data_IF_031479797794
#
_entry.id   IF_031479797794
#
_cell.length_a   1.000
_cell.length_b   1.000
_cell.length_c   1.000
_cell.angle_alpha   90.00
_cell.angle_beta   90.00
_cell.angle_gamma   90.00
#
_symmetry.space_group_name_H-M   'P 1'
#
loop_
_entity.id
_entity.type
_entity.pdbx_description
1 polymer ?
#
# COMPACT_ATOMS: atom_id res chain seq x y z
N UNK A 1 53.93 -45.45 -19.71
CA UNK A 1 54.19 -43.52 -19.67
C UNK A 1 52.82 -42.81 -20.03
N UNK A 2 51.47 -42.27 -19.05
CA UNK A 2 51.15 -41.15 -19.72
C UNK A 2 49.77 -41.12 -18.90
N UNK A 3 50.40 -40.67 -17.85
CA UNK A 3 49.14 -40.07 -16.06
C UNK A 3 48.59 -39.14 -17.03
N UNK A 4 47.39 -39.31 -17.05
CA UNK A 4 46.17 -38.36 -17.05
C UNK A 4 45.44 -38.14 -15.83
N UNK A 5 45.89 -37.71 -14.91
CA UNK A 5 44.95 -36.57 -13.33
C UNK A 5 44.30 -36.49 -14.50
N UNK A 6 43.06 -36.48 -14.56
CA UNK A 6 41.49 -35.63 -14.10
C UNK A 6 41.46 -34.71 -12.72
N UNK A 7 41.67 -33.87 -12.72
CA UNK A 7 41.22 -32.86 -11.37
C UNK A 7 39.66 -32.53 -11.36
N UNK A 8 38.98 -32.88 -10.63
CA UNK A 8 37.20 -32.57 -10.24
C UNK A 8 36.89 -31.82 -9.47
N UNK A 9 37.19 -30.76 -10.25
CA UNK A 9 37.06 -29.00 -9.65
C UNK A 9 35.30 -29.41 -9.29
N UNK A 10 35.29 -29.43 -7.86
CA UNK A 10 33.62 -29.37 -7.28
C UNK A 10 33.10 -28.30 -7.79
N UNK A 11 31.95 -28.37 -8.63
CA UNK A 11 31.34 -27.11 -8.88
C UNK A 11 30.44 -26.68 -7.31
N UNK A 12 30.79 -25.82 -6.77
CA UNK A 12 30.68 -25.40 -5.32
C UNK A 12 29.27 -24.38 -6.08
N UNK A 13 27.76 -25.10 -6.02
CA UNK A 13 26.74 -24.18 -6.23
C UNK A 13 26.60 -23.07 -4.77
N UNK A 14 27.23 -22.25 -5.03
CA UNK A 14 26.86 -20.84 -4.47
C UNK A 14 25.65 -20.28 -4.38
N UNK A 15 24.62 -20.89 -3.74
CA UNK A 15 23.40 -20.47 -3.58
C UNK A 15 23.43 -18.74 -3.61
N UNK A 16 22.80 -18.32 -4.92
CA UNK A 16 22.78 -17.03 -4.64
C UNK A 16 22.02 -16.37 -3.70
N UNK A 17 22.57 -15.78 -2.37
CA UNK A 17 21.48 -15.60 -1.37
C UNK A 17 20.40 -14.24 -2.43
N UNK A 18 19.10 -14.73 -2.65
CA UNK A 18 18.25 -13.10 -3.04
C UNK A 18 18.33 -11.96 -2.22
N UNK A 19 19.13 -10.98 -2.82
CA UNK A 19 19.05 -9.38 -2.51
C UNK A 19 18.17 -9.34 -1.15
N UNK A 20 17.95 -8.77 -0.39
CA UNK A 20 16.80 -8.49 0.75
C UNK A 20 16.01 -7.61 -0.38
N UNK A 21 15.16 -7.44 -0.54
CA UNK A 21 13.68 -6.40 -0.96
C UNK A 21 14.10 -4.95 0.26
N UNK A 22 14.37 -3.70 -0.86
CA UNK A 22 14.66 -2.46 -0.18
C UNK A 22 13.15 -1.99 1.02
N UNK A 23 13.62 -1.67 2.28
CA UNK A 23 12.86 -1.23 2.83
C UNK A 23 13.00 0.07 3.34
N UNK A 24 11.89 0.87 3.27
CA UNK A 24 11.82 2.28 4.36
C UNK A 24 10.59 1.80 5.80
N UNK A 25 11.53 2.13 7.06
CA UNK A 25 11.13 2.26 8.14
C UNK A 25 10.24 3.64 8.15
N UNK A 26 8.85 3.58 9.04
CA UNK A 26 8.22 4.61 9.54
C UNK A 26 7.77 4.33 10.68
N UNK A 27 8.03 5.08 11.77
CA UNK A 27 7.44 4.64 13.04
C UNK A 27 6.39 5.44 13.45
N UNK A 28 5.56 4.95 14.29
CA UNK A 28 4.49 5.47 14.73
C UNK A 28 3.93 4.85 16.11
N UNK A 29 4.19 5.94 17.17
CA UNK A 29 3.64 5.81 18.59
C UNK A 29 2.47 6.24 18.81
N UNK A 30 1.60 5.22 19.20
CA UNK A 30 -0.08 5.60 19.91
C UNK A 30 -0.09 6.05 20.91
N UNK A 31 0.86 5.97 21.71
CA UNK A 31 0.72 7.01 22.53
C UNK A 31 1.05 8.53 22.65
N UNK A 32 1.83 9.33 21.89
CA UNK A 32 2.01 10.43 21.51
C UNK A 32 1.52 10.97 20.27
N UNK A 33 1.13 10.06 19.28
CA UNK A 33 0.96 10.41 18.09
C UNK A 33 -0.88 10.25 17.72
N UNK A 34 -1.19 10.89 16.60
CA UNK A 34 -2.39 10.43 15.92
C UNK A 34 -1.91 9.77 14.01
N UNK A 35 -3.10 9.78 14.11
CA UNK A 35 -3.02 8.92 12.55
C UNK A 35 -2.80 10.43 11.42
N UNK A 36 -3.15 11.44 11.92
CA UNK A 36 -2.42 12.54 11.11
C UNK A 36 -0.91 12.54 11.19
N UNK A 37 -0.49 12.33 12.29
CA UNK A 37 1.32 12.06 12.04
C UNK A 37 1.48 11.24 11.37
N UNK A 38 1.12 9.97 11.29
CA UNK A 38 1.72 8.84 10.42
C UNK A 38 1.16 9.06 8.94
N UNK A 39 0.22 9.26 8.47
CA UNK A 39 -0.46 9.82 7.17
C UNK A 39 0.39 11.26 6.34
N UNK A 40 1.03 11.97 7.12
CA UNK A 40 1.73 13.19 7.09
C UNK A 40 3.14 12.57 6.22
N UNK A 41 3.86 11.33 7.38
CA UNK A 41 5.16 11.09 7.02
C UNK A 41 4.62 9.86 5.92
N UNK A 42 4.14 9.11 5.38
CA UNK A 42 3.49 8.15 4.52
C UNK A 42 2.96 9.18 3.56
N UNK A 43 2.63 10.13 3.00
CA UNK A 43 2.55 11.13 2.64
C UNK A 43 3.53 11.35 1.80
N UNK A 44 4.46 12.12 3.24
CA UNK A 44 6.15 12.52 2.52
C UNK A 44 6.83 11.71 1.70
N UNK A 45 6.76 10.20 2.21
CA UNK A 45 7.22 9.02 1.38
C UNK A 45 6.96 8.89 0.15
N UNK A 46 5.87 8.94 -0.02
CA UNK A 46 5.05 9.15 -1.58
C UNK A 46 5.26 9.72 -2.31
N UNK A 47 5.77 11.27 -2.18
CA UNK A 47 6.21 12.26 -2.85
C UNK A 47 6.88 11.55 -2.96
N UNK A 48 8.20 11.70 -2.65
CA UNK A 48 9.56 10.94 -3.47
C UNK A 48 9.31 10.26 -5.10
N UNK A 49 9.85 10.36 -5.53
CA UNK A 49 10.27 10.06 -7.16
C UNK A 49 9.92 8.79 -7.04
N UNK A 50 9.42 7.66 -7.46
CA UNK A 50 9.50 6.16 -7.60
C UNK A 50 10.58 5.91 -8.38
N UNK A 51 11.10 4.57 -8.16
CA UNK A 51 12.45 4.20 -9.21
C UNK A 51 11.36 2.73 -9.44
N UNK A 52 11.29 2.54 -10.65
CA UNK A 52 11.28 3.57 -12.41
C UNK A 52 9.65 4.44 -11.85
N UNK A 53 9.96 5.96 -11.79
CA UNK A 53 8.78 6.75 -12.03
C UNK A 53 8.20 6.39 -12.56
N UNK A 54 6.26 6.93 -12.37
CA UNK A 54 5.44 6.93 -13.23
C UNK A 54 5.19 8.48 -13.93
N UNK A 55 4.77 8.61 -14.95
CA UNK A 55 4.61 9.56 -15.55
C UNK A 55 2.61 9.47 -16.21
N UNK A 56 2.24 10.98 -15.56
CA UNK A 56 2.97 11.91 -14.96
C UNK A 56 2.89 11.16 -13.26
N UNK A 57 3.52 11.70 -12.75
CA UNK A 57 4.50 11.95 -11.04
C UNK A 57 2.94 12.36 -10.67
N UNK A 58 2.37 13.24 -10.97
CA UNK A 58 1.13 14.13 -9.94
C UNK A 58 -0.62 14.01 -11.21
N UNK A 59 -1.44 14.04 -10.73
CA UNK A 59 -2.61 15.07 -11.13
C UNK A 59 -3.57 15.45 -10.69
N UNK A 60 -3.91 16.35 -10.80
CA UNK A 60 -4.89 17.48 -10.05
C UNK A 60 -4.36 17.32 -8.66
N UNK A 61 -2.96 17.65 -8.19
CA UNK A 61 -2.71 17.84 -6.87
C UNK A 61 -2.38 16.22 -6.05
N UNK A 62 -2.61 15.56 -6.71
CA UNK A 62 -2.52 13.88 -6.12
C UNK A 62 -1.44 13.11 -6.78
N UNK A 63 -0.44 12.68 -6.04
CA UNK A 63 0.48 12.06 -6.40
C UNK A 63 0.31 10.72 -7.14
N UNK A 64 1.18 9.93 -7.96
CA UNK A 64 0.62 8.69 -8.82
C UNK A 64 1.74 8.30 -8.33
N UNK A 65 1.90 6.75 -7.79
CA UNK A 65 2.71 5.79 -7.36
C UNK A 65 3.58 5.38 -8.59
N UNK A 66 4.65 4.64 -7.92
CA UNK A 66 5.65 4.39 -9.52
C UNK A 66 4.49 3.03 -10.31
N UNK A 67 5.40 2.50 -11.29
CA UNK A 67 4.58 1.43 -12.13
C UNK A 67 4.40 0.18 -10.85
N UNK A 68 3.35 -0.30 -10.90
CA UNK A 68 2.98 -1.18 -10.14
C UNK A 68 4.21 -2.96 -10.83
N UNK A 69 4.49 -3.65 -9.79
CA UNK A 69 4.88 -4.88 -10.52
C UNK A 69 4.09 -5.36 -11.47
N UNK A 70 4.62 -6.30 -12.33
CA UNK A 70 3.61 -7.07 -13.35
C UNK A 70 2.97 -8.23 -13.13
N UNK A 71 3.49 -9.36 -12.32
CA UNK A 71 2.99 -9.92 -11.49
C UNK A 71 2.41 -9.67 -10.35
N UNK A 72 0.78 -9.58 -10.03
CA UNK A 72 0.70 -9.18 -8.78
C UNK A 72 1.05 -9.69 -7.52
N UNK A 73 1.74 -11.43 -7.64
CA UNK A 73 1.93 -12.03 -6.61
C UNK A 73 2.99 -12.28 -6.58
N UNK A 74 3.83 -11.48 -7.51
CA UNK A 74 5.46 -11.12 -7.34
C UNK A 74 5.77 -10.43 -6.32
N UNK A 75 7.52 -10.67 -6.07
CA UNK A 75 7.79 -9.80 -4.96
C UNK A 75 7.52 -7.90 -5.27
N UNK A 76 7.07 -7.46 -4.28
CA UNK A 76 7.17 -6.31 -4.36
C UNK A 76 8.71 -5.65 -4.41
N UNK A 77 8.61 -4.20 -5.31
CA UNK A 77 9.93 -3.40 -5.77
C UNK A 77 10.14 -2.79 -4.41
N UNK A 78 9.80 -2.97 -3.28
CA UNK A 78 10.12 -2.46 -2.14
C UNK A 78 8.87 -2.17 -0.92
N UNK A 79 9.28 -2.51 0.24
CA UNK A 79 8.66 -2.06 1.49
C UNK A 79 8.50 -0.69 1.98
N UNK A 80 7.18 -0.55 2.16
CA UNK A 80 7.33 0.30 3.52
C UNK A 80 6.80 -0.63 4.92
N UNK A 81 7.65 -0.30 5.77
CA UNK A 81 7.85 -1.12 7.08
C UNK A 81 7.12 -0.23 7.89
N UNK A 82 5.53 0.50 8.29
CA UNK A 82 5.73 0.74 9.52
C UNK A 82 5.37 0.16 10.99
N UNK A 83 6.35 0.60 11.66
CA UNK A 83 6.69 0.09 12.97
C UNK A 83 5.89 0.97 13.94
N UNK A 84 4.49 -0.17 14.53
CA UNK A 84 3.58 0.83 14.98
C UNK A 84 4.26 0.46 17.46
N UNK A 85 3.99 0.77 17.93
CA UNK A 85 4.31 1.21 19.29
C UNK A 85 3.01 1.33 20.00
N UNK A 86 2.07 0.28 20.72
CA UNK A 86 0.98 0.57 21.72
C UNK A 86 1.20 1.09 23.00
N UNK A 87 0.29 0.58 23.61
CA UNK A 87 -0.25 1.63 24.74
C UNK A 87 1.16 1.16 25.61
N UNK A 88 2.43 0.41 25.30
CA UNK A 88 3.57 -0.34 26.07
C UNK A 88 4.34 -0.31 25.25
N UNK A 89 6.26 -0.33 25.25
CA UNK A 89 7.06 -0.60 24.25
C UNK A 89 7.24 -1.88 23.97
N UNK A 90 6.97 -3.20 25.01
CA UNK A 90 6.03 -4.54 24.24
C UNK A 90 5.70 -4.47 23.54
N UNK A 91 3.93 -3.67 23.46
CA UNK A 91 2.68 -3.67 22.70
C UNK A 91 3.27 -3.42 21.35
N UNK A 92 4.00 -3.75 20.54
CA UNK A 92 4.65 -3.39 19.07
C UNK A 92 4.52 -4.64 18.25
N UNK A 93 4.37 -4.10 16.91
CA UNK A 93 4.35 -4.72 15.61
C UNK A 93 4.53 -4.11 14.12
N UNK A 94 5.20 -4.47 13.02
CA UNK A 94 5.57 -3.89 12.40
C UNK A 94 5.03 -4.45 11.27
N UNK A 95 4.12 -3.40 10.03
CA UNK A 95 3.24 -3.90 9.43
C UNK A 95 4.51 -3.83 7.88
N UNK A 96 4.04 -4.91 6.91
CA UNK A 96 4.91 -5.15 5.68
C UNK A 96 3.80 -4.24 4.47
N UNK A 97 3.54 -3.13 4.02
CA UNK A 97 3.30 -2.50 2.77
C UNK A 97 3.75 -2.40 1.50
N UNK A 98 3.34 -2.90 0.31
CA UNK A 98 4.13 -3.21 -0.73
C UNK A 98 3.67 -1.50 -1.51
N UNK A 99 4.97 -0.68 -1.52
CA UNK A 99 5.33 0.19 -2.05
C UNK A 99 4.52 1.10 -3.27
N UNK A 100 4.16 0.11 -4.37
CA UNK A 100 3.80 -0.09 -5.44
C UNK A 100 2.01 -0.02 -5.40
N UNK A 101 1.59 -0.64 -4.75
CA UNK A 101 0.01 -0.68 -4.98
C UNK A 101 -0.46 -0.81 -3.37
N UNK A 102 0.71 -0.26 -2.84
CA UNK A 102 0.07 -0.19 -0.89
C UNK A 102 -0.82 -1.02 -0.29
N UNK A 103 -0.83 -2.39 -0.99
CA UNK A 103 -1.11 -3.44 -0.49
C UNK A 103 -0.52 -4.19 1.16
N UNK A 104 -0.98 -3.71 1.94
CA UNK A 104 -0.84 -4.24 3.34
C UNK A 104 -0.75 -6.33 3.11
N UNK A 105 0.82 -6.61 3.26
CA UNK A 105 0.84 -8.25 2.81
C UNK A 105 1.26 -9.23 3.81
N UNK A 106 1.73 -8.67 5.07
CA UNK A 106 2.26 -9.54 6.03
C UNK A 106 2.50 -8.05 7.23
N UNK A 107 2.80 -8.54 8.41
CA UNK A 107 3.67 -7.64 9.84
C UNK A 107 4.31 -8.89 10.51
N UNK A 108 5.58 -7.97 11.02
CA UNK A 108 5.71 -8.85 12.04
C UNK A 108 5.50 -8.70 13.21
N UNK A 109 5.33 -9.75 14.02
CA UNK A 109 4.91 -9.52 16.06
C UNK A 109 6.40 -9.32 16.86
N UNK A 110 5.64 -8.73 17.87
CA UNK A 110 6.57 -8.40 18.77
C UNK A 110 8.10 -9.09 19.42
N UNK A 111 8.22 -10.11 18.97
CA UNK A 111 9.35 -11.31 18.64
C UNK A 111 9.92 -11.50 17.31
N UNK A 112 9.73 -10.08 16.49
CA UNK A 112 10.40 -9.86 14.92
C UNK A 112 10.25 -11.33 13.78
N UNK A 113 8.90 -12.07 14.47
CA UNK A 113 8.38 -13.05 13.64
C UNK A 113 7.88 -12.64 12.47
N UNK A 114 8.26 -12.86 11.37
CA UNK A 114 7.16 -12.53 9.73
C UNK A 114 6.25 -13.40 9.43
N UNK A 115 5.21 -12.69 9.55
CA UNK A 115 4.00 -13.29 8.67
C UNK A 115 3.14 -12.96 7.36
N UNK A 116 3.70 -13.33 6.53
CA UNK A 116 2.92 -13.02 5.25
C UNK A 116 1.45 -13.86 5.02
N UNK A 117 0.95 -13.01 3.92
CA UNK A 117 -0.46 -13.65 3.37
C UNK A 117 -0.22 -14.40 2.61
N UNK A 118 -1.16 -15.19 2.19
CA UNK A 118 -1.27 -16.53 1.27
C UNK A 118 -0.76 -16.28 -0.40
N UNK A 119 0.45 -16.74 -1.14
CA UNK A 119 0.46 -16.06 -2.64
C UNK A 119 1.31 -15.13 -2.69
N UNK A 120 2.13 -14.52 -1.67
CA UNK A 120 2.74 -13.40 -1.57
C UNK A 120 4.38 -13.90 -0.78
N UNK A 121 6.10 -13.32 -1.05
CA UNK A 121 6.90 -13.20 -0.64
C UNK A 121 7.56 -11.93 -0.49
N UNK A 122 9.05 -12.13 -0.46
CA UNK A 122 9.84 -11.28 -0.36
C UNK A 122 10.28 -10.59 1.28
N UNK A 123 9.93 -10.87 2.23
CA UNK A 123 9.54 -10.84 3.60
C UNK A 123 10.89 -12.11 4.21
N UNK A 124 11.84 -11.61 4.97
CA UNK A 124 12.49 -12.62 5.31
C UNK A 124 12.35 -13.97 6.60
N UNK A 125 12.32 -14.91 5.56
CA UNK A 125 12.26 -16.16 6.69
C UNK A 125 10.39 -15.98 7.57
N UNK A 126 9.37 -15.55 6.83
CA UNK A 126 8.06 -15.21 6.82
C UNK A 126 7.38 -16.19 6.78
N UNK A 127 6.65 -16.70 7.47
CA UNK A 127 5.37 -17.73 7.84
C UNK A 127 4.37 -17.32 6.94
N UNK A 128 3.93 -18.10 6.32
CA UNK A 128 2.82 -17.98 5.43
C UNK A 128 1.49 -18.15 6.05
N UNK A 129 0.52 -17.40 6.24
CA UNK A 129 -0.55 -17.25 6.65
C UNK A 129 -1.56 -18.47 5.56
N UNK A 130 -2.75 -18.80 6.24
CA UNK A 130 -3.40 -19.77 5.66
C UNK A 130 -4.79 -19.07 4.85
N UNK A 131 -4.13 -17.83 4.60
CA UNK A 131 -5.40 -17.10 4.01
C UNK A 131 -4.74 -16.00 3.01
N UNK A 132 -5.61 -15.33 1.94
CA UNK A 132 -5.13 -14.21 1.01
C UNK A 132 -5.63 -13.16 1.60
N UNK A 133 -5.12 -11.92 0.53
CA UNK A 133 -5.27 -10.57 1.06
C UNK A 133 -6.83 -9.81 0.73
N UNK A 134 -7.49 -10.55 -0.11
CA UNK A 134 -8.67 -10.14 -0.14
C UNK A 134 -9.84 -10.09 1.20
N UNK A 135 -10.51 -8.63 0.63
CA UNK A 135 -11.25 -8.28 1.64
C UNK A 135 -12.54 -10.23 1.60
N UNK A 136 -12.85 -11.01 0.65
CA UNK A 136 -13.34 -11.95 0.58
C UNK A 136 -13.29 -12.94 1.75
N UNK A 137 -11.89 -12.84 1.78
CA UNK A 137 -11.20 -13.81 2.89
C UNK A 137 -11.43 -13.66 3.95
N UNK A 138 -10.69 -12.12 4.26
CA UNK A 138 -10.27 -11.63 5.72
C UNK A 138 -12.15 -10.60 6.49
N UNK A 139 -12.72 -10.90 5.53
CA UNK A 139 -13.93 -10.38 6.23
C UNK A 139 -15.44 -10.59 5.67
N UNK A 140 -15.21 -11.61 4.84
CA UNK A 140 -16.64 -11.98 4.44
C UNK A 140 -17.04 -11.00 2.45
N UNK A 141 -16.09 -9.95 2.43
CA UNK A 141 -16.27 -9.37 1.21
C UNK A 141 -16.38 -7.75 1.81
N UNK A 142 -15.80 -6.62 0.56
CA UNK A 142 -15.63 -5.78 0.73
C UNK A 142 -16.78 -4.83 1.52
N UNK A 143 -17.76 -4.68 0.95
CA UNK A 143 -18.92 -4.46 1.70
C UNK A 143 -19.45 -4.46 3.17
N UNK A 144 -18.97 -5.45 3.59
CA UNK A 144 -18.19 -5.67 5.14
C UNK A 144 -17.27 -4.42 5.65
N UNK A 145 -16.74 -3.61 5.51
CA UNK A 145 -15.67 -2.75 5.77
C UNK A 145 -16.32 -1.40 6.53
N UNK A 146 -17.97 -1.31 6.06
CA UNK A 146 -18.58 -0.36 6.92
C UNK A 146 -18.84 -0.72 7.98
N UNK A 147 -18.87 -1.69 8.36
CA UNK A 147 -18.78 -2.76 9.73
C UNK A 147 -17.31 -2.64 10.64
N UNK A 148 -16.39 -2.24 10.37
CA UNK A 148 -15.22 -2.55 10.84
C UNK A 148 -15.03 -1.12 11.69
N UNK A 149 -15.15 -1.46 12.97
CA UNK A 149 -14.32 -0.28 13.79
C UNK A 149 -13.26 0.40 13.48
N UNK A 150 -13.38 1.73 13.50
CA UNK A 150 -11.60 2.55 13.29
C UNK A 150 -11.67 3.38 14.43
N UNK A 151 -10.38 4.02 14.32
CA UNK A 151 -9.70 5.03 15.45
C UNK A 151 -8.96 4.32 16.61
N UNK A 152 -8.47 5.26 17.65
CA UNK A 152 -7.40 4.79 18.20
C UNK A 152 -7.62 3.20 18.98
N UNK A 153 -8.62 3.68 19.70
CA UNK A 153 -8.69 2.60 20.14
C UNK A 153 -8.79 0.79 19.22
N UNK A 154 -9.37 1.38 18.35
CA UNK A 154 -9.90 0.00 17.34
C UNK A 154 -7.90 -0.49 16.99
N UNK A 155 -7.15 0.36 16.51
CA UNK A 155 -5.82 0.46 16.55
C UNK A 155 -5.00 -0.35 17.42
N UNK A 156 -5.31 -0.10 19.35
CA UNK A 156 -4.91 -0.32 20.14
C UNK A 156 -4.65 -1.79 20.03
N UNK A 157 -6.00 -2.20 19.73
CA UNK A 157 -6.71 -3.76 20.08
C UNK A 157 -5.53 -4.52 19.01
N UNK A 158 -5.86 -4.06 17.52
CA UNK A 158 -5.49 -4.47 16.83
C UNK A 158 -3.63 -4.56 16.85
N UNK A 159 -3.08 -3.73 17.37
CA UNK A 159 -1.50 -4.12 17.69
C UNK A 159 -1.33 -4.86 18.73
N UNK A 160 -2.18 -5.20 19.64
CA UNK A 160 -2.49 -6.42 20.78
C UNK A 160 -2.18 -7.69 20.25
N UNK A 161 -3.20 -7.77 18.57
CA UNK A 161 -3.54 -8.98 18.58
C UNK A 161 -2.07 -9.04 17.45
N UNK A 162 -1.62 -8.19 16.44
CA UNK A 162 -0.52 -8.23 15.97
C UNK A 162 0.51 -8.82 16.70
N UNK A 163 0.91 -8.23 18.19
CA UNK A 163 1.90 -8.30 18.81
C UNK A 163 2.04 -9.46 18.87
N UNK A 164 0.95 -9.88 20.03
CA UNK A 164 1.16 -11.15 20.46
C UNK A 164 0.71 -12.64 19.81
N UNK A 165 0.73 -12.40 18.12
CA UNK A 165 0.35 -13.47 17.67
C UNK A 165 0.95 -14.25 17.61
N UNK A 166 0.57 -15.86 17.76
CA UNK A 166 1.20 -16.78 17.51
C UNK A 166 0.61 -17.98 16.60
N UNK A 167 1.05 -18.41 15.60
CA UNK A 167 0.52 -19.71 14.98
C UNK A 167 -0.09 -20.72 15.74
N UNK A 168 0.42 -21.22 16.22
CA UNK A 168 0.05 -22.39 17.29
C UNK A 168 -1.06 -22.10 18.73
N UNK A 169 -1.68 -20.70 19.05
CA UNK A 169 -2.81 -20.50 19.41
C UNK A 169 -3.49 -19.57 19.11
N UNK A 170 -3.13 -18.04 18.55
CA UNK A 170 -4.11 -17.17 17.88
C UNK A 170 -4.89 -17.73 16.93
N UNK A 171 -6.48 -16.71 16.79
CA UNK A 171 -7.31 -17.22 16.42
C UNK A 171 -7.12 -16.25 14.86
N UNK A 172 -7.47 -17.41 14.10
CA UNK A 172 -7.85 -16.61 12.32
C UNK A 172 -8.58 -15.48 12.45
N UNK A 173 -9.58 -15.41 13.10
CA UNK A 173 -10.53 -14.37 13.23
C UNK A 173 -10.10 -13.11 13.40
N UNK A 174 -9.74 -13.38 14.99
CA UNK A 174 -9.25 -11.52 15.26
C UNK A 174 -7.78 -11.17 14.45
N UNK A 175 -6.79 -12.35 13.56
CA UNK A 175 -5.76 -11.76 13.22
C UNK A 175 -6.75 -10.83 12.19
N UNK A 176 -7.16 -11.60 11.37
CA UNK A 176 -8.12 -10.81 9.97
C UNK A 176 -8.79 -9.61 10.26
N UNK A 177 -9.48 -9.85 11.53
CA UNK A 177 -10.05 -7.99 12.01
C UNK A 177 -9.02 -7.30 12.27
N UNK A 178 -7.75 -7.92 12.56
CA UNK A 178 -6.60 -6.45 12.86
C UNK A 178 -5.86 -5.97 11.84
N UNK A 179 -5.87 -7.03 10.76
CA UNK A 179 -5.47 -6.68 9.04
C UNK A 179 -6.30 -5.72 8.53
N UNK A 180 -7.39 -6.02 8.68
CA UNK A 180 -8.33 -5.06 7.85
C UNK A 180 -8.40 -3.73 8.43
N UNK A 181 -8.37 -3.48 9.83
CA UNK A 181 -8.37 -2.00 10.55
C UNK A 181 -7.06 -1.59 9.81
N UNK A 182 -6.15 -2.21 9.64
CA UNK A 182 -4.49 -1.57 9.40
C UNK A 182 -4.77 -1.54 8.10
N UNK A 183 -5.38 -2.52 7.02
CA UNK A 183 -5.63 -1.94 5.84
C UNK A 183 -6.97 -0.83 5.40
N UNK A 184 -7.75 -0.47 6.03
CA UNK A 184 -8.53 0.37 5.56
C UNK A 184 -7.48 1.94 6.45
N UNK A 185 -7.39 1.47 7.46
CA UNK A 185 -6.73 2.93 8.32
C UNK A 185 -5.78 3.38 7.44
N UNK A 186 -4.74 2.75 7.09
CA UNK A 186 -3.13 3.14 6.45
C UNK A 186 -3.54 2.82 5.00
N UNK A 187 -3.96 1.82 4.18
CA UNK A 187 -3.48 1.23 3.12
C UNK A 187 -5.05 2.22 2.09
N UNK A 188 -6.06 1.85 2.57
CA UNK A 188 -7.43 2.99 2.16
C UNK A 188 -7.85 4.12 2.35
N UNK A 189 -6.63 4.70 3.53
CA UNK A 189 -6.85 6.10 3.96
C UNK A 189 -5.89 6.76 3.08
N UNK A 190 -5.03 6.31 3.04
CA UNK A 190 -3.53 6.58 1.70
C UNK A 190 -4.43 7.03 0.04
N UNK A 191 -5.13 5.69 0.19
CA UNK A 191 -5.92 5.95 -1.59
C UNK A 191 -6.84 7.08 -1.24
N UNK A 192 -7.71 6.93 -0.38
CA UNK A 192 -9.27 7.37 -0.64
C UNK A 192 -8.97 8.72 0.78
N UNK A 193 -9.04 10.10 0.01
CA UNK A 193 -9.12 11.48 1.04
C UNK A 193 -10.66 11.09 1.75
N UNK A 194 -11.88 10.95 1.37
CA UNK A 194 -12.84 10.65 2.20
C UNK A 194 -13.07 9.49 3.14
N UNK A 195 -12.03 8.16 2.83
CA UNK A 195 -12.08 7.40 3.96
C UNK A 195 -11.44 8.11 5.24
N UNK A 196 -10.00 8.25 4.60
CA UNK A 196 -9.06 8.94 5.98
C UNK A 196 -10.23 9.92 6.74
N UNK A 197 -10.98 10.76 6.32
CA UNK A 197 -11.87 11.94 6.66
C UNK A 197 -12.54 11.65 7.30
N UNK A 198 -13.08 10.01 7.72
CA UNK A 198 -13.99 9.75 8.32
C UNK A 198 -13.19 9.69 9.78
N UNK A 199 -12.33 9.54 9.80
CA UNK A 199 -11.67 9.09 11.18
C UNK A 199 -10.45 10.18 12.04
N UNK A 200 -9.75 11.03 10.99
CA UNK A 200 -8.46 11.52 11.27
C UNK A 200 -8.76 12.86 12.16
N UNK A 201 -9.96 13.04 11.66
CA UNK A 201 -10.41 14.12 12.60
C UNK A 201 -11.23 14.29 14.32
N UNK A 202 -11.16 12.99 14.38
CA UNK A 202 -12.25 11.78 15.49
C UNK A 202 -11.63 10.67 15.86
N UNK A 203 -9.85 11.33 15.98
CA UNK A 203 -8.75 10.44 16.06
C UNK A 203 -9.11 9.05 17.33
N UNK A 204 -9.42 9.57 18.60
CA UNK A 204 -9.65 9.28 19.90
C UNK A 204 -11.39 8.33 20.05
N UNK A 205 -12.01 8.70 18.66
CA UNK A 205 -13.04 8.04 19.05
C UNK A 205 -13.03 7.12 17.87
N UNK A 206 -14.24 6.07 18.53
CA UNK A 206 -14.49 4.56 17.21
C UNK A 206 -15.63 5.34 16.48
N UNK A 207 -15.24 4.68 15.53
CA UNK A 207 -16.14 5.59 14.03
C UNK A 207 -16.22 4.58 12.86
N UNK A 208 -17.24 4.24 12.38
CA UNK A 208 -17.26 3.77 10.99
C UNK A 208 -17.10 4.44 9.46
N UNK A 209 -16.95 3.93 8.23
CA UNK A 209 -16.87 4.44 6.82
C UNK A 209 -18.29 4.07 6.79
N UNK A 210 -18.42 4.95 5.71
CA UNK A 210 -20.14 4.77 5.20
C UNK A 210 -20.01 3.15 4.21
N UNK A 211 -21.45 3.00 3.68
CA UNK A 211 -21.44 1.95 2.95
C UNK A 211 -20.55 2.43 1.34
N UNK A 212 -21.10 3.49 1.10
CA UNK A 212 -20.92 3.69 -0.13
C UNK A 212 -19.09 4.09 -0.59
N UNK A 213 -18.49 4.01 0.77
CA UNK A 213 -17.34 4.47 1.12
C UNK A 213 -16.24 3.10 0.76
N UNK A 214 -17.04 2.37 1.76
CA UNK A 214 -16.80 0.42 1.52
C UNK A 214 -16.91 -0.08 -0.25
N UNK A 215 -17.72 0.60 -0.62
CA UNK A 215 -18.39 -0.08 -2.10
C UNK A 215 -17.23 0.66 -3.45
N UNK A 216 -16.75 1.56 -3.24
CA UNK A 216 -15.42 2.39 -4.15
C UNK A 216 -14.50 1.98 -3.90
N UNK A 217 -14.07 1.09 -2.31
CA UNK A 217 -12.42 0.54 -2.48
C UNK A 217 -12.23 -0.19 -3.62
N UNK A 218 -12.53 -1.08 -4.14
CA UNK A 218 -12.16 -1.53 -5.23
C UNK A 218 -12.04 -1.25 -6.62
N UNK A 219 -12.38 0.20 -6.53
CA UNK A 219 -12.61 0.77 -7.78
C UNK A 219 -11.00 1.56 -7.81
N UNK A 220 -10.46 1.57 -6.60
CA UNK A 220 -9.05 2.43 -6.89
C UNK A 220 -8.08 2.51 -8.32
N UNK A 221 -8.31 1.26 -8.78
CA UNK A 221 -7.40 1.28 -10.06
C UNK A 221 -8.26 2.08 -11.16
N UNK A 222 -9.29 2.02 -11.15
CA UNK A 222 -10.12 1.99 -12.46
C UNK A 222 -10.52 3.87 -12.16
N UNK A 223 -10.82 4.15 -11.29
CA UNK A 223 -10.26 5.51 -10.25
C UNK A 223 -9.26 6.53 -11.16
N UNK A 224 -8.25 5.89 -10.94
CA UNK A 224 -6.90 6.32 -10.80
C UNK A 224 -6.39 6.35 -12.47
N UNK A 225 -7.03 5.26 -13.17
CA UNK A 225 -6.75 4.87 -14.75
C UNK A 225 -7.54 6.35 -15.45
N UNK A 226 -9.05 6.28 -14.46
CA UNK A 226 -9.83 7.29 -15.65
C UNK A 226 -9.22 8.69 -15.42
N UNK A 227 -9.08 9.51 -13.95
CA UNK A 227 -8.33 10.64 -13.68
C UNK A 227 -7.17 10.47 -14.71
N UNK A 228 -6.11 9.82 -14.66
CA UNK A 228 -4.66 10.16 -15.62
C UNK A 228 -5.17 10.04 -16.63
N UNK A 229 -6.13 9.45 -17.03
CA UNK A 229 -6.20 9.27 -18.83
C UNK A 229 -6.81 11.12 -19.27
N UNK A 230 -7.89 11.30 -18.05
CA UNK A 230 -8.60 12.76 -17.75
C UNK A 230 -7.81 13.74 -18.20
N UNK A 231 -6.85 13.78 -17.38
CA UNK A 231 -5.91 14.42 -16.79
C UNK A 231 -4.67 14.79 -18.60
N UNK A 232 -4.16 13.52 -19.19
CA UNK A 232 -3.54 13.99 -20.50
C UNK A 232 -4.51 14.25 -21.36
N UNK A 233 -5.92 13.48 -21.81
CA UNK A 233 -6.72 14.25 -23.06
C UNK A 233 -6.70 15.89 -22.57
N UNK A 234 -6.43 16.21 -21.47
CA UNK A 234 -6.82 18.18 -20.58
C UNK A 234 -5.60 18.68 -21.12
N UNK A 235 -4.71 17.94 -20.81
CA UNK A 235 -3.33 18.61 -21.68
C UNK A 235 -2.96 18.35 -22.93
N UNK A 236 -3.29 17.53 -23.73
CA UNK A 236 -3.41 17.41 -25.12
C UNK A 236 -4.14 18.71 -25.98
N UNK A 237 -5.58 18.93 -25.46
CA UNK A 237 -6.47 19.53 -25.48
C UNK A 237 -5.97 21.04 -25.17
N UNK A 238 -5.45 21.25 -24.20
CA UNK A 238 -4.26 22.28 -24.22
C UNK A 238 -3.46 22.69 -25.32
N UNK A 239 -2.94 21.80 -25.52
CA UNK A 239 -1.59 22.04 -26.18
C UNK A 239 -1.97 22.00 -27.73
N UNK A 240 -3.38 21.52 -28.39
CA UNK A 240 -3.76 21.87 -29.75
C UNK A 240 -4.68 23.28 -29.48
N UNK A 241 -3.56 24.24 -29.55
CA UNK A 241 -4.38 25.27 -30.14
C UNK A 241 -5.24 25.07 -31.39
N UNK A 242 -6.31 25.58 -31.30
CA UNK A 242 -7.30 25.68 -32.37
C UNK A 242 -6.31 26.95 -33.32
N UNK A 243 -5.74 26.68 -34.25
CA UNK A 243 -5.36 27.50 -35.24
C UNK A 243 -6.99 28.26 -35.38
N UNK A 244 -7.37 28.77 -34.93
CA UNK A 244 -8.64 30.03 -36.18
C UNK A 244 -7.84 30.60 -36.71
N UNK A 245 -8.23 30.37 -38.19
CA UNK A 245 -7.57 30.80 -39.40
C UNK A 245 -8.33 32.23 -39.03
N UNK A 246 -7.68 33.50 -39.22
CA UNK A 246 -8.32 34.81 -39.52
C UNK A 246 -9.45 34.91 -40.29
N UNK A 247 -10.57 35.25 -40.42
CA UNK A 247 -11.31 35.41 -40.85
C UNK A 247 -11.02 36.80 -42.20
N UNK A 248 -10.57 36.44 -43.32
CA UNK A 248 -10.20 37.57 -44.36
C UNK A 248 -11.52 38.30 -43.96
N UNK A 249 -11.33 39.80 -43.90
CA UNK A 249 -12.03 40.44 -44.23
C UNK A 249 -11.90 40.89 -46.22
N UNK A 250 -13.01 39.38 -46.47
CA UNK A 250 -13.03 39.89 -48.28
C UNK A 250 -13.23 41.42 -48.55
N UNK A 251 -12.49 41.82 -49.27
CA UNK A 251 -12.68 43.52 -50.10
C UNK A 251 -14.24 43.57 -50.90
N UNK A 252 -14.71 44.55 -50.60
CA UNK A 252 -16.10 44.69 -51.20
C UNK A 252 -16.08 46.08 -51.66
N UNK A 253 -15.61 46.49 -52.16
CA UNK A 253 -16.00 47.86 -53.37
C UNK A 253 -16.92 47.99 -53.97
N UNK A 254 -17.56 48.96 -53.59
CA UNK A 254 -18.92 49.30 -54.57
C UNK A 254 -19.88 50.56 -53.64
N UNK A 255 -19.62 51.99 -54.95
CA UNK A 255 -20.12 52.85 -54.64
C UNK A 255 -19.44 54.60 -54.68
#
# INVERSE_FOLDING_TARGET
>A
MDLCFRFLIPLAFASLAQAAVPSVRVDFNLATETHSNLYGRLKGLLKRPSSPPFDPTNVLGRYVLGPRRSDFHGVPLGWIMVHIVGGSPDEKTTLAIANDDLYLLGFANRTDNWHILSGFGGLPDATTLPFDESYGKLIGGHANLCLVPIGKQSVIQAVKTLSSYDPATGTEQELKQALVRFALMISEAMRFLNIRQSFSGRWEETTLITRDQADYVVHWGQLSTLLVRHSMAGQILSEVVFSEEPRGRGGGDKG
#
